data_IF_865937570781
#
_entry.id   IF_865937570781
#
_cell.length_a   1.000
_cell.length_b   1.000
_cell.length_c   1.000
_cell.angle_alpha   90.00
_cell.angle_beta   90.00
_cell.angle_gamma   90.00
#
_symmetry.space_group_name_H-M   'P 1'
#
loop_
_entity.id
_entity.type
_entity.pdbx_description
1 polymer ?
#
# COMPACT_ATOMS: atom_id res chain seq x y z
N UNK A 1 -15.98 -2.96 -2.19
CA UNK A 1 -15.03 -1.62 -2.07
C UNK A 1 -15.05 -0.97 -1.55
N UNK A 2 -14.11 -0.74 -0.50
CA UNK A 2 -13.87 0.66 0.23
C UNK A 2 -12.58 1.21 0.29
N UNK A 3 -12.82 2.78 0.19
CA UNK A 3 -11.77 3.88 0.13
C UNK A 3 -11.97 4.66 1.20
N UNK A 4 -11.00 4.68 1.87
CA UNK A 4 -10.36 5.84 3.27
C UNK A 4 -9.07 6.84 2.17
N UNK A 5 -9.84 7.27 1.80
CA UNK A 5 -8.90 9.02 1.24
C UNK A 5 -7.83 9.50 2.42
N UNK A 6 -8.12 9.77 3.45
CA UNK A 6 -7.73 10.12 4.25
C UNK A 6 -6.26 9.46 5.16
N UNK A 7 -6.77 8.25 5.00
CA UNK A 7 -5.45 7.39 5.65
C UNK A 7 -4.85 6.60 4.13
N UNK A 8 -5.02 6.89 2.93
CA UNK A 8 -4.10 6.71 1.74
C UNK A 8 -4.14 5.48 1.77
N UNK A 9 -5.47 4.70 1.33
CA UNK A 9 -5.87 2.79 1.43
C UNK A 9 -6.89 2.59 0.35
N UNK A 10 -7.00 1.50 -0.17
CA UNK A 10 -8.50 1.18 -0.96
C UNK A 10 -8.12 -0.31 -0.33
N UNK A 11 -9.22 -0.75 -0.37
CA UNK A 11 -10.01 -2.15 -0.22
C UNK A 11 -10.41 -2.94 -1.31
N UNK A 12 -9.35 -3.62 -2.13
CA UNK A 12 -10.19 -3.91 -3.61
C UNK A 12 -11.36 -5.11 -3.01
N UNK A 13 -12.11 -5.68 -3.75
CA UNK A 13 -12.87 -7.00 -4.16
C UNK A 13 -12.53 -8.26 -3.93
N UNK A 14 -10.84 -8.35 -4.25
CA UNK A 14 -10.11 -9.53 -3.96
C UNK A 14 -9.16 -10.01 -2.57
N UNK A 15 -9.77 -8.87 -1.47
CA UNK A 15 -8.92 -8.61 -0.40
C UNK A 15 -7.52 -7.83 -0.47
N UNK A 16 -7.07 -7.30 -1.75
CA UNK A 16 -5.92 -6.99 -1.69
C UNK A 16 -6.34 -5.04 -0.79
N UNK A 17 -5.26 -4.68 -0.60
CA UNK A 17 -5.39 -3.28 -0.13
C UNK A 17 -4.16 -2.75 -0.86
N UNK A 18 -4.78 -1.65 -1.73
CA UNK A 18 -3.94 -0.72 -1.99
C UNK A 18 -3.44 0.42 -1.68
N UNK A 19 -2.29 0.66 -1.43
CA UNK A 19 -1.88 2.33 -0.77
C UNK A 19 -1.71 3.62 -2.01
N UNK A 20 -1.74 4.58 -1.71
CA UNK A 20 -1.89 5.69 -2.58
C UNK A 20 -0.16 5.49 -2.70
N UNK A 21 0.82 5.63 -2.70
CA UNK A 21 2.35 5.13 -2.98
C UNK A 21 2.17 4.28 -4.06
N UNK A 22 1.38 3.34 -4.40
CA UNK A 22 1.46 1.93 -5.35
C UNK A 22 1.28 0.49 -4.21
N UNK A 23 1.88 0.49 -3.42
CA UNK A 23 2.17 -0.56 -2.18
C UNK A 23 1.21 -1.38 -2.70
N UNK A 24 1.19 -2.44 -2.08
CA UNK A 24 0.19 -3.31 -1.48
C UNK A 24 0.10 -4.49 -0.64
N UNK A 25 -0.40 -4.98 0.19
CA UNK A 25 -0.79 -5.62 1.16
C UNK A 25 -1.28 -6.85 0.46
N UNK A 26 -1.31 -8.06 0.91
CA UNK A 26 -1.95 -9.54 -0.61
C UNK A 26 -2.85 -9.52 0.63
N UNK A 27 -3.75 -10.78 0.36
CA UNK A 27 -4.81 -11.41 1.02
C UNK A 27 -4.01 -12.72 2.31
N UNK A 28 -2.52 -13.09 1.25
CA UNK A 28 -2.10 -14.14 2.75
C UNK A 28 -0.63 -13.42 3.19
N UNK A 29 -1.29 -11.61 3.25
CA UNK A 29 -0.85 -11.08 4.32
C UNK A 29 1.48 -10.63 3.93
N UNK A 30 1.63 -11.59 2.28
CA UNK A 30 2.28 -10.58 1.91
C UNK A 30 2.53 -9.50 0.93
N UNK A 31 3.51 -9.03 1.20
CA UNK A 31 3.77 -6.99 0.75
C UNK A 31 4.13 -7.05 -0.58
N UNK A 32 4.18 -6.04 -1.83
CA UNK A 32 4.29 -5.58 -2.62
C UNK A 32 5.01 -4.11 -2.76
N UNK A 33 6.18 -4.08 -2.81
CA UNK A 33 7.11 -2.40 -2.49
C UNK A 33 6.15 -1.56 -3.55
N UNK A 34 6.01 -0.29 -2.80
CA UNK A 34 6.18 0.74 -3.49
C UNK A 34 6.59 1.35 -5.02
N UNK A 35 6.18 1.63 -5.88
CA UNK A 35 6.66 2.03 -7.50
C UNK A 35 7.41 3.20 -7.39
N UNK A 36 7.14 4.20 -6.28
CA UNK A 36 7.68 5.40 -6.04
C UNK A 36 9.41 5.51 -5.57
N UNK A 37 10.06 4.58 -5.73
CA UNK A 37 11.28 4.79 -4.65
C UNK A 37 11.59 4.44 -2.75
N UNK A 38 12.43 3.72 -2.28
CA UNK A 38 12.52 4.22 -1.37
C UNK A 38 11.55 4.95 -0.01
N UNK A 39 10.57 4.83 0.60
CA UNK A 39 10.52 5.59 1.76
C UNK A 39 11.62 6.93 2.32
N UNK A 40 11.23 7.96 1.59
CA UNK A 40 11.99 9.00 3.19
C UNK A 40 12.72 8.50 4.10
N UNK A 41 12.27 8.41 4.98
CA UNK A 41 12.32 7.50 6.30
C UNK A 41 13.92 6.62 6.09
N UNK A 42 13.32 5.93 4.93
CA UNK A 42 14.20 4.80 4.68
C UNK A 42 15.54 4.99 4.16
N UNK A 43 15.55 6.23 3.89
CA UNK A 43 16.81 6.86 3.37
C UNK A 43 17.68 7.48 4.73
N UNK A 44 17.22 7.43 5.42
CA UNK A 44 17.90 8.34 7.10
C UNK A 44 18.40 7.45 8.14
N UNK A 45 18.96 5.97 7.95
CA UNK A 45 19.46 4.92 8.60
C UNK A 45 21.22 4.85 7.98
#
# INVERSE_FOLDING_TARGET
MATFPEQGWSLLCNGVIVFEDTGELLPDGSTIEPHRGPARHALAA
#
